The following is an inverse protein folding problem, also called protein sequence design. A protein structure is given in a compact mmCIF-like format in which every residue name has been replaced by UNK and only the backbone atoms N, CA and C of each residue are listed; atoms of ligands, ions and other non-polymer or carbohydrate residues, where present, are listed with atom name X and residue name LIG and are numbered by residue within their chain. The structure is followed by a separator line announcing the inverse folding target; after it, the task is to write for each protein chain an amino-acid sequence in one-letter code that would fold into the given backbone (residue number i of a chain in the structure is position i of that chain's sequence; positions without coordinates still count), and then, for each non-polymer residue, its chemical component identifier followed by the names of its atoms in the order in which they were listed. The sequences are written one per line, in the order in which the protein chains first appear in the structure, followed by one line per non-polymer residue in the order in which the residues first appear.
data_IF_914677065260
#
_entry.id   IF_914677065260
#
_cell.length_a   1.000
_cell.length_b   1.000
_cell.length_c   1.000
_cell.angle_alpha   90.00
_cell.angle_beta   90.00
_cell.angle_gamma   90.00
#
_symmetry.space_group_name_H-M   'P 1'
#
loop_
_entity.id
_entity.type
_entity.pdbx_description
1 polymer ?
#
# COMPACT_ATOMS: atom_id res chain seq x y z
N UNK A 1 -13.35 6.50 0.37
CA UNK A 1 -13.66 5.95 1.31
C UNK A 1 -14.31 6.54 2.43
N UNK A 2 -15.91 6.55 2.31
CA UNK A 2 -16.78 6.85 3.20
C UNK A 2 -17.97 6.12 4.13
N UNK A 3 -18.47 5.99 4.82
CA UNK A 3 -19.28 5.41 5.25
C UNK A 3 -20.03 5.75 6.75
N UNK A 4 -21.36 5.03 7.09
CA UNK A 4 -21.78 5.87 8.13
C UNK A 4 -21.70 4.11 9.38
N UNK A 5 -21.78 4.65 10.09
CA UNK A 5 -21.45 3.79 11.30
C UNK A 5 -21.87 3.93 12.58
N UNK A 6 -22.81 2.87 13.27
CA UNK A 6 -23.45 3.28 14.52
C UNK A 6 -22.24 3.27 15.56
N UNK A 7 -22.16 4.15 16.59
CA UNK A 7 -21.39 4.11 17.55
C UNK A 7 -22.24 4.23 19.18
N UNK A 8 -21.61 3.74 19.99
CA UNK A 8 -22.00 3.62 21.25
C UNK A 8 -21.47 4.51 21.89
N UNK A 9 -21.89 5.24 23.13
CA UNK A 9 -21.44 5.83 24.31
C UNK A 9 -20.20 5.14 25.06
N UNK A 10 -19.57 5.30 25.21
CA UNK A 10 -18.11 4.75 26.04
C UNK A 10 -17.61 3.49 24.92
N UNK A 11 -17.84 3.26 23.67
CA UNK A 11 -17.03 2.28 22.53
C UNK A 11 -16.14 3.49 22.40
N UNK A 12 -15.03 2.73 22.18
CA UNK A 12 -13.09 3.26 22.17
C UNK A 12 -12.76 2.98 20.28
N UNK A 13 -12.98 3.73 19.71
CA UNK A 13 -12.16 3.73 18.56
C UNK A 13 -10.73 3.73 17.83
N UNK A 14 -9.79 2.92 17.28
CA UNK A 14 -8.74 3.04 17.29
C UNK A 14 -8.72 3.60 15.77
N UNK A 15 -7.66 4.15 15.72
CA UNK A 15 -7.51 5.13 14.34
C UNK A 15 -5.90 4.80 13.93
N UNK A 16 -5.73 4.59 12.84
CA UNK A 16 -3.74 4.65 11.96
C UNK A 16 -4.37 5.53 10.76
N UNK A 17 -3.64 6.47 10.70
CA UNK A 17 -3.36 7.25 9.27
C UNK A 17 -2.03 7.27 8.46
N UNK A 18 -2.70 6.74 7.79
CA UNK A 18 -1.74 6.44 6.54
C UNK A 18 -0.39 7.52 6.26
N UNK A 19 0.36 7.21 5.71
CA UNK A 19 1.36 7.98 5.39
C UNK A 19 1.93 7.67 4.22
N UNK A 20 2.24 8.43 3.18
CA UNK A 20 2.83 8.46 2.11
C UNK A 20 4.33 8.00 1.96
N UNK A 21 4.42 6.94 1.13
CA UNK A 21 6.02 6.27 0.95
C UNK A 21 7.02 7.40 0.85
N UNK A 22 8.46 7.03 1.22
CA UNK A 22 9.35 8.30 0.83
C UNK A 22 10.51 7.53 -0.69
N UNK A 23 10.56 8.97 -1.05
CA UNK A 23 11.83 8.53 -2.15
C UNK A 23 13.13 7.92 -1.57
N UNK A 24 13.56 7.71 -2.56
CA UNK A 24 14.85 6.68 -2.18
C UNK A 24 15.88 7.96 -2.42
N UNK A 25 16.78 7.52 -0.97
CA UNK A 25 17.44 8.86 -0.53
C UNK A 25 18.80 8.99 -1.40
N UNK A 26 18.86 8.02 -2.48
CA UNK A 26 19.98 8.37 -3.62
C UNK A 26 19.40 8.20 -5.10
N UNK A 27 17.76 8.33 -4.70
CA UNK A 27 17.63 7.65 -6.32
C UNK A 27 18.09 8.82 -7.39
N UNK A 28 17.59 8.69 -8.48
CA UNK A 28 18.23 9.91 -9.45
C UNK A 28 16.49 9.21 -10.87
N UNK A 29 17.48 9.80 -11.88
CA UNK A 29 16.45 9.80 -13.25
C UNK A 29 16.45 8.12 -13.90
N UNK A 30 18.02 7.20 -13.57
CA UNK A 30 18.53 6.17 -14.12
C UNK A 30 18.13 4.86 -12.95
N UNK A 31 17.54 5.61 -11.55
CA UNK A 31 17.94 4.79 -10.38
C UNK A 31 17.27 5.29 -9.51
N UNK A 32 16.65 4.15 -8.45
CA UNK A 32 15.61 3.84 -7.82
C UNK A 32 13.98 3.57 -7.81
N UNK A 33 13.67 3.40 -6.11
CA UNK A 33 12.03 3.31 -6.97
C UNK A 33 11.56 3.64 -5.65
N UNK A 34 10.63 4.69 -5.09
CA UNK A 34 9.78 4.86 -4.24
C UNK A 34 9.16 3.88 -3.44
N UNK A 35 8.79 3.94 -1.48
CA UNK A 35 7.95 2.97 -0.73
C UNK A 35 6.68 2.99 -1.61
N UNK A 36 5.83 2.20 -0.77
CA UNK A 36 4.25 2.45 -0.57
C UNK A 36 4.03 3.69 0.00
N UNK A 37 2.58 3.89 -0.36
CA UNK A 37 1.85 4.79 0.90
C UNK A 37 1.12 3.54 1.78
N UNK A 38 1.16 3.94 2.85
CA UNK A 38 0.11 3.21 3.73
C UNK A 38 -1.11 3.37 3.51
N UNK A 39 -2.04 2.62 4.10
CA UNK A 39 -3.08 2.30 4.24
C UNK A 39 -3.99 3.19 5.85
N UNK A 40 -5.20 3.64 5.71
CA UNK A 40 -5.82 4.40 7.04
C UNK A 40 -6.74 3.79 7.10
N UNK A 41 -7.04 2.98 8.90
CA UNK A 41 -7.64 2.53 9.25
C UNK A 41 -8.45 2.81 10.50
N UNK A 42 -9.86 2.42 10.44
CA UNK A 42 -10.67 2.90 11.89
C UNK A 42 -11.73 1.22 12.08
N UNK A 43 -11.00 1.22 13.19
CA UNK A 43 -11.75 -0.61 14.10
C UNK A 43 -12.06 0.10 15.51
N UNK A 44 -13.10 -0.62 15.81
CA UNK A 44 -13.30 -0.72 17.68
C UNK A 44 -12.32 -1.69 18.14
N UNK A 45 -11.51 -0.96 19.64
CA UNK A 45 -10.91 -1.73 20.30
C UNK A 45 -10.93 -2.68 20.73
N UNK A 46 -10.73 -4.05 20.46
CA UNK A 46 -11.00 -5.47 21.09
C UNK A 46 -11.31 -6.44 19.71
N UNK A 47 -12.02 -5.57 18.45
CA UNK A 47 -12.60 -6.37 17.22
C UNK A 47 -11.33 -6.60 16.39
N UNK A 48 -11.50 -7.87 15.95
CA UNK A 48 -10.92 -8.03 14.49
C UNK A 48 -10.86 -7.71 13.57
N UNK A 49 -12.33 -7.10 12.90
CA UNK A 49 -12.49 -6.77 11.82
C UNK A 49 -12.52 -5.50 11.75
N UNK A 50 -11.83 -4.69 10.67
CA UNK A 50 -12.32 -3.01 10.44
C UNK A 50 -13.14 -2.71 10.85
N UNK A 51 -13.80 -0.82 10.59
CA UNK A 51 -15.13 -0.65 10.61
C UNK A 51 -15.19 -0.28 8.85
N UNK A 52 -13.62 0.59 8.65
CA UNK A 52 -13.44 0.88 7.30
C UNK A 52 -11.87 1.37 7.35
N UNK A 53 -11.26 1.01 6.16
CA UNK A 53 -9.99 1.14 5.39
C UNK A 53 -9.89 1.67 4.48
N UNK A 54 -9.14 2.55 3.94
CA UNK A 54 -8.84 3.41 2.74
C UNK A 54 -7.15 2.89 2.61
N UNK A 55 -6.71 1.84 1.26
CA UNK A 55 -5.97 1.36 1.05
C UNK A 55 -4.65 2.75 0.45
N UNK A 56 -3.91 2.29 0.54
CA UNK A 56 -2.57 3.36 0.26
C UNK A 56 -2.74 3.03 -1.15
N UNK A 57 -1.90 4.23 -2.42
CA UNK A 57 -1.29 3.62 -3.80
C UNK A 57 0.53 3.20 -3.23
N UNK A 58 0.82 2.38 -4.64
CA UNK A 58 1.60 1.67 -4.42
C UNK A 58 2.93 2.83 -4.98
N UNK A 59 4.46 2.38 -4.53
CA UNK A 59 5.39 3.36 -5.20
C UNK A 59 5.44 3.33 -6.20
N UNK A 60 6.23 4.32 -7.20
CA UNK A 60 6.67 4.71 -8.24
C UNK A 60 7.94 3.91 -8.27
N UNK A 61 8.54 3.76 -9.49
CA UNK A 61 9.91 3.36 -10.03
C UNK A 61 10.45 4.11 -11.25
N UNK A 62 11.54 3.90 -12.13
CA UNK A 62 12.03 5.00 -12.95
C UNK A 62 11.49 4.75 -14.11
N UNK A 63 11.61 5.72 -14.69
CA UNK A 63 10.89 6.45 -16.24
C UNK A 63 11.14 5.79 -17.50
N UNK A 64 12.30 4.79 -17.33
CA UNK A 64 13.34 4.56 -18.74
C UNK A 64 12.15 3.00 -19.83
N UNK A 65 11.17 2.74 -19.09
CA UNK A 65 10.42 1.91 -20.20
C UNK A 65 8.88 2.58 -20.51
N UNK A 66 8.92 4.01 -19.99
CA UNK A 66 7.78 4.94 -20.52
C UNK A 66 6.77 4.50 -19.87
N UNK A 67 5.59 5.15 -19.85
CA UNK A 67 4.00 5.08 -19.41
C UNK A 67 3.68 4.12 -19.54
N UNK A 68 2.59 3.81 -19.27
CA UNK A 68 2.57 3.24 -17.11
C UNK A 68 3.33 2.54 -16.28
N UNK A 69 4.55 2.12 -17.07
CA UNK A 69 4.98 0.91 -16.32
C UNK A 69 5.57 0.90 -14.96
N UNK A 70 5.83 2.73 -14.87
CA UNK A 70 6.68 3.11 -13.72
C UNK A 70 5.86 3.42 -12.87
N UNK A 71 4.71 4.32 -13.09
CA UNK A 71 3.77 4.50 -11.95
C UNK A 71 3.31 3.28 -11.20
N UNK A 72 3.09 3.90 -9.77
CA UNK A 72 2.60 3.01 -8.40
C UNK A 72 1.09 2.97 -9.23
N UNK A 73 0.37 2.18 -8.46
CA UNK A 73 -1.34 1.85 -8.87
C UNK A 73 -1.77 2.43 -7.71
N UNK A 74 -3.10 3.11 -7.55
CA UNK A 74 -3.60 3.98 -6.55
C UNK A 74 -4.46 2.68 -6.19
N UNK A 75 -4.54 2.95 -4.39
CA UNK A 75 -5.45 1.59 -3.56
C UNK A 75 -6.60 1.59 -4.72
N UNK A 76 -7.27 0.25 -4.08
CA UNK A 76 -8.66 0.58 -5.09
C UNK A 76 -9.75 -0.01 -3.47
N UNK A 77 -10.76 0.05 -3.99
CA UNK A 77 -12.19 0.19 -3.53
C UNK A 77 -12.70 -1.16 -2.98
N UNK A 78 -11.92 -1.89 -3.42
CA UNK A 78 -12.53 -3.78 -3.49
C UNK A 78 -11.01 -4.50 -2.02
N UNK A 79 -11.96 -5.33 -1.14
CA UNK A 79 -11.32 -5.50 -0.25
C UNK A 79 -9.68 -6.38 -0.80
N UNK A 80 -9.79 -6.82 -1.74
CA UNK A 80 -8.36 -7.59 -2.25
C UNK A 80 -7.84 -6.06 -3.16
N UNK A 81 -5.98 -6.70 -2.85
CA UNK A 81 -5.71 -5.53 -3.71
C UNK A 81 -4.84 -5.77 -5.25
N UNK A 82 -4.38 -4.67 -5.36
CA UNK A 82 -3.62 -5.00 -6.63
C UNK A 82 -2.80 -5.61 -6.59
N UNK A 83 -2.49 -6.26 -7.31
CA UNK A 83 -1.01 -6.62 -7.96
C UNK A 83 0.28 -6.01 -8.27
N UNK A 84 1.35 -5.37 -9.12
CA UNK A 84 2.08 -4.26 -9.17
C UNK A 84 1.94 -4.24 -10.74
N UNK A 85 2.59 -3.35 -11.56
CA UNK A 85 2.57 -3.50 -13.14
C UNK A 85 3.24 -4.70 -13.62
N UNK A 86 4.07 -5.06 -12.46
CA UNK A 86 5.27 -6.54 -13.27
C UNK A 86 4.11 -7.35 -13.49
N UNK A 87 3.01 -7.59 -11.85
CA UNK A 87 1.80 -8.80 -12.08
C UNK A 87 1.23 -8.38 -13.59
N UNK A 88 0.59 -7.50 -14.35
CA UNK A 88 0.04 -7.00 -15.26
C UNK A 88 0.32 -7.94 -16.58
N UNK A 89 2.01 -7.97 -16.05
CA UNK A 89 2.73 -8.53 -17.46
C UNK A 89 3.29 -9.73 -17.05
N UNK A 90 3.82 -10.80 -16.26
CA UNK A 90 4.24 -11.70 -15.64
C UNK A 90 3.68 -12.27 -14.76
N UNK A 91 2.47 -11.99 -14.25
CA UNK A 91 2.18 -12.78 -12.57
C UNK A 91 2.67 -13.09 -11.48
N UNK A 92 3.78 -12.24 -11.46
CA UNK A 92 5.00 -12.00 -10.53
C UNK A 92 4.91 -11.33 -9.15
N UNK A 93 3.88 -10.67 -9.21
CA UNK A 93 3.90 -10.14 -7.40
C UNK A 93 2.56 -9.41 -7.44
N UNK A 94 1.59 -10.74 -6.94
CA UNK A 94 0.15 -10.16 -6.95
C UNK A 94 -0.35 -9.50 -5.26
N UNK A 95 -1.48 -8.34 -5.34
CA UNK A 95 -1.56 -8.20 -4.52
C UNK A 95 -2.44 -9.21 -3.41
N UNK A 96 -2.45 -8.87 -2.17
CA UNK A 96 -2.50 -9.62 -0.74
C UNK A 96 -4.05 -10.09 -1.03
N UNK A 97 -4.95 -11.11 -0.27
CA UNK A 97 -6.34 -11.15 -0.47
C UNK A 97 -6.56 -11.67 1.04
N UNK A 98 -7.89 -11.06 0.83
CA UNK A 98 -8.83 -11.20 2.54
C UNK A 98 -7.81 -11.09 3.38
N UNK A 99 -7.43 -9.58 3.49
CA UNK A 99 -6.56 -9.15 4.83
C UNK A 99 -5.07 -9.25 4.50
N UNK A 100 -4.72 -10.26 4.14
CA UNK A 100 -3.08 -10.70 3.88
C UNK A 100 -2.07 -9.39 3.19
N UNK A 101 -1.03 -9.61 3.20
CA UNK A 101 -0.02 -9.02 2.91
C UNK A 101 0.11 -9.05 1.07
N UNK A 102 0.47 -7.88 0.94
CA UNK A 102 0.98 -8.03 -0.97
C UNK A 102 2.20 -9.04 -0.89
N UNK A 103 2.43 -9.81 -2.25
CA UNK A 103 3.24 -10.20 -2.39
C UNK A 103 4.40 -9.71 -3.35
N UNK A 104 5.52 -9.91 -3.24
CA UNK A 104 6.49 -9.90 -3.87
C UNK A 104 7.67 -11.03 -4.00
N UNK A 105 8.64 -10.95 -5.27
CA UNK A 105 9.57 -11.74 -4.98
C UNK A 105 10.74 -11.60 -4.20
N UNK A 106 11.08 -10.19 -3.52
CA UNK A 106 11.30 -9.95 -2.32
C UNK A 106 10.27 -8.86 -1.13
N UNK A 107 10.93 -8.55 0.36
CA UNK A 107 10.27 -8.28 0.96
C UNK A 107 9.37 -6.81 0.83
N UNK A 108 9.12 -6.41 0.05
CA UNK A 108 8.73 -5.05 -0.67
C UNK A 108 7.32 -4.99 -0.77
N UNK A 109 6.23 -6.14 -0.36
CA UNK A 109 4.71 -6.03 -0.96
C UNK A 109 4.11 -5.05 0.64
N UNK A 110 3.52 -4.46 -0.19
CA UNK A 110 2.67 -3.36 1.19
C UNK A 110 1.90 -4.39 2.26
N UNK A 111 1.58 -4.24 3.53
CA UNK A 111 0.94 -5.01 4.31
C UNK A 111 -0.71 -4.46 4.89
N UNK A 112 -1.13 -5.81 5.11
CA UNK A 112 -2.67 -6.02 4.96
C UNK A 112 -2.91 -5.93 6.31
N UNK A 113 -4.06 -6.05 6.42
CA UNK A 113 -4.84 -6.21 8.21
C UNK A 113 -4.39 -6.54 8.89
N UNK A 114 -4.20 -8.32 8.34
CA UNK A 114 -3.83 -9.25 9.11
C UNK A 114 -1.94 -9.02 9.85
N UNK A 115 -0.92 -8.14 9.06
CA UNK A 115 0.14 -7.28 9.78
C UNK A 115 0.05 -6.25 10.37
N UNK A 116 -0.87 -5.26 10.23
CA UNK A 116 -1.30 -3.96 10.69
C UNK A 116 -1.70 -4.01 11.60
N UNK A 117 -2.69 -5.21 12.05
CA UNK A 117 -3.20 -5.04 13.67
C UNK A 117 -2.13 -5.38 14.44
N UNK A 118 -1.08 -6.39 13.86
CA UNK A 118 -0.01 -5.98 15.12
C UNK A 118 1.35 -4.84 15.18
N UNK A 119 1.32 -5.13 14.27
CA UNK A 119 2.40 -3.52 13.97
C UNK A 119 2.30 -2.72 12.59
N UNK A 120 1.56 -1.16 12.28
CA UNK A 120 1.08 -0.64 11.19
C UNK A 120 2.47 0.30 10.88
N UNK A 121 3.84 -0.21 11.35
CA UNK A 121 4.95 0.79 10.58
C UNK A 121 4.70 -0.03 8.98
N UNK A 122 5.55 0.80 8.35
CA UNK A 122 5.97 0.86 6.97
C UNK A 122 6.95 -0.04 6.89
N UNK A 123 7.19 -0.57 5.60
CA UNK A 123 8.49 -1.52 6.09
C UNK A 123 9.42 -0.53 5.11
N UNK A 124 10.71 -0.76 5.88
CA UNK A 124 11.99 -0.21 5.64
C UNK A 124 12.57 -0.18 4.40
N UNK A 125 13.18 0.85 3.51
CA UNK A 125 13.88 0.51 2.43
C UNK A 125 14.79 -0.39 2.26
N UNK A 126 15.58 -1.43 1.76
CA UNK A 126 16.57 -2.30 1.88
C UNK A 126 17.79 -1.75 1.30
N UNK A 127 17.67 -0.37 0.96
CA UNK A 127 19.08 0.11 0.82
C UNK A 127 18.89 1.33 0.25
N UNK A 128 20.01 2.31 0.04
CA UNK A 128 19.92 3.67 -0.20
C UNK A 128 19.14 4.15 -1.60
N UNK A 129 18.83 3.13 -2.65
CA UNK A 129 17.88 3.13 -4.00
C UNK A 129 16.31 3.07 -3.45
N UNK A 130 16.30 2.80 -2.44
CA UNK A 130 14.58 2.32 -2.37
C UNK A 130 14.23 3.48 -1.52
N UNK A 131 13.24 3.78 -1.64
CA UNK A 131 11.83 4.48 -0.64
C UNK A 131 11.53 3.64 0.87
N UNK A 132 11.61 4.03 1.59
CA UNK A 132 10.68 3.28 2.91
C UNK A 132 9.17 3.53 2.37
N UNK A 133 8.27 2.35 3.24
CA UNK A 133 7.00 2.35 3.12
C UNK A 133 6.08 3.21 4.12
N UNK A 134 5.67 3.82 4.25
CA UNK A 134 5.17 4.69 5.01
C UNK A 134 4.18 3.94 5.80
N UNK A 135 3.74 5.12 7.15
CA UNK A 135 2.99 3.85 7.93
C UNK A 135 1.76 3.50 7.52
N UNK A 136 1.13 2.86 8.50
CA UNK A 136 -0.37 2.34 8.00
C UNK A 136 0.32 1.31 6.92
N UNK A 137 1.41 0.53 6.61
CA UNK A 137 2.08 -1.09 6.12
C UNK A 137 2.00 -0.72 5.10
N UNK A 138 2.63 0.71 4.42
CA UNK A 138 3.51 0.59 3.46
C UNK A 138 4.32 -0.14 2.93
N UNK A 139 5.19 -0.96 1.98
CA UNK A 139 6.13 -1.36 1.42
C UNK A 139 7.20 -0.77 0.92
N UNK A 140 8.55 -1.02 1.02
CA UNK A 140 9.73 -0.40 0.82
C UNK A 140 10.21 -1.01 -0.36
N UNK A 141 11.23 0.62 -1.01
CA UNK A 141 11.96 0.09 -2.12
C UNK A 141 12.97 -1.04 -2.00
N UNK A 142 13.50 -1.17 -2.95
CA UNK A 142 15.13 -1.53 -3.32
C UNK A 142 15.22 -2.85 -2.95
N UNK A 143 14.47 -3.63 -2.38
CA UNK A 143 14.75 -5.02 -1.72
C UNK A 143 15.12 -6.35 -2.60
N UNK A 144 15.88 -6.94 -1.94
CA UNK A 144 16.49 -8.64 -2.62
C UNK A 144 15.58 -9.61 -2.32
N UNK A 145 15.22 -10.80 -2.93
CA UNK A 145 15.99 -10.48 -4.37
C UNK A 145 15.35 -10.54 -5.41
N UNK A 146 15.62 -9.16 -6.48
CA UNK A 146 15.29 -9.25 -7.27
C UNK A 146 16.43 -9.61 -8.77
N UNK A 147 15.67 -10.76 -9.36
CA UNK A 147 16.55 -11.34 -10.03
C UNK A 147 17.30 -10.57 -11.49
N UNK A 148 16.86 -9.37 -11.96
CA UNK A 148 17.51 -8.73 -13.04
C UNK A 148 18.03 -7.62 -12.32
N UNK A 149 17.55 -6.04 -11.70
CA UNK A 149 18.42 -5.57 -10.39
C UNK A 149 17.05 -4.81 -9.42
N UNK A 150 17.43 -4.95 -8.49
CA UNK A 150 17.21 -5.03 -6.96
C UNK A 150 17.43 -3.37 -6.80
N UNK A 151 17.97 -2.60 -7.84
CA UNK A 151 17.58 -1.21 -7.33
C UNK A 151 15.96 -0.44 -7.53
N UNK A 152 15.55 -1.28 -8.46
CA UNK A 152 14.17 -0.90 -8.71
C UNK A 152 12.95 -1.07 -8.18
N UNK A 153 12.76 -2.30 -7.67
CA UNK A 153 11.48 -2.63 -7.28
C UNK A 153 11.10 -1.81 -6.40
N UNK A 154 9.68 -1.25 -6.88
CA UNK A 154 8.54 -0.18 -5.87
C UNK A 154 8.08 -0.59 -4.84
N UNK A 155 8.07 0.12 -3.76
CA UNK A 155 7.10 -0.93 -2.89
C UNK A 155 5.36 -0.96 -2.60
N UNK A 156 4.93 -1.84 -2.42
CA UNK A 156 3.30 -2.16 -2.71
C UNK A 156 2.44 -1.01 -1.90
N UNK A 157 1.35 -0.19 -1.75
CA UNK A 157 0.82 -0.09 -0.79
C UNK A 157 0.06 -0.73 0.44
N UNK A 158 0.22 0.10 1.13
CA UNK A 158 -0.62 -0.67 3.29
C UNK A 158 -1.83 -0.94 2.23
N UNK A 159 -3.22 -1.55 3.22
CA UNK A 159 -4.21 -1.41 2.87
C UNK A 159 -5.40 -2.54 4.28
N UNK A 160 -6.60 -3.13 3.26
CA UNK A 160 -7.19 -4.02 4.15
C UNK A 160 -6.31 -5.55 3.72
N UNK A 161 -6.04 -5.40 1.92
CA UNK A 161 -4.94 -6.66 1.72
C UNK A 161 -4.06 -5.45 0.94
N UNK A 162 -2.82 -6.11 1.47
CA UNK A 162 -1.44 -5.15 0.83
C UNK A 162 -1.44 -5.47 -0.80
N UNK A 163 -0.64 -4.31 -1.56
CA UNK A 163 -0.53 -3.91 -2.35
C UNK A 163 0.88 -4.96 -2.83
N UNK A 164 0.85 -5.77 -4.55
CA UNK A 164 2.21 -5.93 -4.66
C UNK A 164 3.33 -5.41 -4.77
N UNK A 165 4.53 -5.85 -4.87
CA UNK A 165 5.74 -5.24 -5.05
C UNK A 165 6.04 -5.21 -5.94
N UNK A 166 6.95 -4.31 -7.00
CA UNK A 166 7.29 -3.95 -8.44
C UNK A 166 7.96 -5.42 -9.31
N UNK A 167 7.81 -6.54 -8.85
CA UNK A 167 7.86 -7.51 -9.37
C UNK A 167 9.78 -7.49 -9.94
N UNK A 168 9.82 -8.49 -10.75
CA UNK A 168 11.03 -9.73 -10.72
C UNK A 168 12.12 -9.05 -11.64
N UNK A 169 11.52 -8.07 -12.66
CA UNK A 169 11.95 -7.33 -13.97
C UNK A 169 11.80 -6.07 -13.84
N UNK A 170 12.60 -5.09 -14.99
CA UNK A 170 12.14 -3.93 -15.06
C UNK A 170 10.99 -2.78 -14.29
N UNK A 171 11.86 -1.95 -13.48
CA UNK A 171 11.26 -0.84 -13.20
C UNK A 171 9.84 -0.68 -12.87
N UNK A 172 9.12 -1.60 -12.17
CA UNK A 172 7.69 -1.95 -12.32
C UNK A 172 7.07 -0.78 -11.28
N UNK A 173 6.12 -0.11 -11.19
CA UNK A 173 5.47 0.83 -9.80
C UNK A 173 4.64 -0.72 -9.02
N UNK A 174 4.83 -0.12 -7.83
CA UNK A 174 4.22 -1.34 -6.98
C UNK A 174 2.26 -1.27 -7.30
N UNK A 175 1.67 -2.43 -6.62
CA UNK A 175 0.33 -2.39 -6.51
C UNK A 175 -0.21 -1.66 -5.40
N UNK A 176 -1.31 -1.32 -5.59
CA UNK A 176 -2.35 -0.63 -4.35
C UNK A 176 -3.55 -1.47 -3.44
N UNK A 177 -3.14 -0.80 -2.25
CA UNK A 177 -4.01 -1.57 -1.00
C UNK A 177 -5.36 -1.83 -1.71
N UNK A 178 -5.68 -2.70 -1.11
CA UNK A 178 -7.38 -3.14 -1.01
C UNK A 178 -8.20 -1.99 0.29
N UNK A 179 -9.07 -1.62 0.19
CA UNK A 179 -10.19 -1.07 0.84
C UNK A 179 -11.07 -1.63 1.63
N UNK A 180 -11.70 -1.51 2.52
CA UNK A 180 -12.90 -2.46 3.50
C UNK A 180 -13.92 -1.15 3.78
N UNK A 181 -15.09 -1.79 3.81
CA UNK A 181 -15.74 -0.77 4.68
C UNK A 181 -17.38 -1.62 4.77
N UNK A 182 -17.59 -1.33 6.35
CA UNK A 182 -18.67 -2.26 6.37
C UNK A 182 -20.02 -1.13 6.75
N UNK A 183 -19.87 0.22 6.89
CA UNK A 183 -20.67 1.35 6.74
C UNK A 183 -21.57 1.31 5.92
N UNK A 184 -23.00 1.94 6.37
CA UNK A 184 -23.91 1.82 5.46
C UNK A 184 -23.77 3.48 4.68
N UNK A 185 -24.19 3.54 3.30
CA UNK A 185 -24.52 5.25 3.34
C UNK A 185 -23.28 5.26 2.52
N UNK A 186 -22.28 4.22 1.72
CA UNK A 186 -20.73 4.57 1.01
C UNK A 186 -20.89 4.92 -0.02
N UNK A 187 -19.59 5.80 0.29
CA UNK A 187 -19.14 6.76 -0.94
C UNK A 187 -17.80 6.60 -0.92
N UNK A 188 -17.31 5.50 -2.17
CA UNK A 188 -15.89 4.95 -2.01
C UNK A 188 -15.46 5.35 -3.68
N UNK A 189 -14.11 5.63 -3.66
CA UNK A 189 -13.57 6.43 -5.46
C UNK A 189 -12.03 6.18 -4.77
N UNK A 190 -11.47 5.25 -6.00
CA UNK A 190 -9.97 5.38 -6.27
C UNK A 190 -9.92 5.95 -6.15
N UNK A 191 -7.88 6.27 -6.07
CA UNK A 191 -7.06 7.59 -6.69
C UNK A 191 -7.79 9.32 -6.50
N UNK A 192 -8.07 9.37 -5.03
CA UNK A 192 -8.83 10.57 -5.15
C UNK A 192 -8.35 11.28 -4.10
N UNK A 193 -6.63 10.96 -3.66
CA UNK A 193 -6.24 11.81 -2.74
C UNK A 193 -4.88 11.21 -2.99
N UNK A 194 -3.88 12.16 -3.08
CA UNK A 194 -2.44 12.05 -2.76
C UNK A 194 -1.62 12.46 -1.40
N UNK A 195 -0.75 12.26 -0.69
CA UNK A 195 -0.33 12.82 0.43
C UNK A 195 -0.41 11.40 1.40
N UNK A 196 -0.61 11.89 2.90
CA UNK A 196 -0.83 11.74 4.07
C UNK A 196 -2.56 10.90 4.01
N UNK A 197 -2.73 9.92 4.52
CA UNK A 197 -4.14 10.03 4.98
C UNK A 197 -5.17 11.01 5.81
N UNK A 198 -6.36 10.69 5.75
CA UNK A 198 -6.89 11.27 6.76
C UNK A 198 -7.80 10.44 7.55
N UNK A 199 -8.49 10.66 8.68
CA UNK A 199 -9.82 10.33 9.24
C UNK A 199 -10.86 11.58 9.68
N UNK A 200 -12.01 11.94 8.77
CA UNK A 200 -13.02 12.71 9.19
C UNK A 200 -14.04 11.99 10.01
N UNK A 201 -14.63 12.56 11.25
CA UNK A 201 -15.92 12.08 12.25
C UNK A 201 -16.63 13.30 11.55
N UNK A 202 -18.00 13.12 10.95
CA UNK A 202 -19.07 13.76 10.92
C UNK A 202 -20.39 13.11 11.24
N UNK A 203 -20.94 13.59 12.32
CA UNK A 203 -22.34 13.87 13.24
C UNK A 203 -23.47 13.59 12.13
#
# INVERSE_FOLDING_TARGET
MKGTFNVVGGQVLQVVVGEMGSEPVQGNEANGAGGGGGGTFVWTEGQLQPMIVAGGGGGSSLQNNGLPHYQGKPGVTTEDATGSRSDDEYNDSPGGQNGEDGQSVSGSGGRGWSSVLDDPSGVPACQNYGGDGGFGGGGGGGCMPNLCNHLHTAGGGGGYSGGGAGGTCYYHGGGGGGSYNTGSSQDNAAGVKSGNGQVEFTW
#
